data_IF_936277984511
#
_entry.id   IF_936277984511
#
_cell.length_a   1.000
_cell.length_b   1.000
_cell.length_c   1.000
_cell.angle_alpha   90.00
_cell.angle_beta   90.00
_cell.angle_gamma   90.00
#
_symmetry.space_group_name_H-M   'P 1'
#
loop_
_entity.id
_entity.type
_entity.pdbx_description
1 polymer ?
#
# COMPACT_ATOMS: atom_id res chain seq x y z
N UNK A 1 -13.87 -9.03 16.88
CA UNK A 1 -13.43 -8.57 15.38
C UNK A 1 -12.42 -9.82 14.81
N UNK A 2 -12.33 -10.25 13.72
CA UNK A 2 -11.57 -11.23 13.39
C UNK A 2 -10.58 -10.70 12.21
N UNK A 3 -9.32 -11.11 12.45
CA UNK A 3 -8.85 -10.65 11.27
C UNK A 3 -8.20 -11.73 10.22
N UNK A 4 -9.05 -10.83 8.98
CA UNK A 4 -8.98 -12.25 7.78
C UNK A 4 -7.14 -12.27 7.18
N UNK A 5 -7.01 -13.60 7.39
CA UNK A 5 -6.06 -13.95 6.55
C UNK A 5 -5.51 -13.67 5.33
N UNK A 6 -4.17 -12.76 5.47
CA UNK A 6 -4.62 -11.87 3.97
C UNK A 6 -3.22 -12.78 3.10
N UNK A 7 -3.02 -13.16 1.79
CA UNK A 7 -1.92 -13.71 1.04
C UNK A 7 -1.22 -12.32 0.53
N UNK A 8 -0.41 -11.83 1.14
CA UNK A 8 0.81 -10.65 0.79
C UNK A 8 1.43 -10.99 -0.72
N UNK A 9 1.13 -10.39 -1.85
CA UNK A 9 2.57 -10.65 -2.89
C UNK A 9 3.83 -10.29 -2.48
N UNK A 10 3.75 -8.94 -2.20
CA UNK A 10 5.04 -8.51 -1.93
C UNK A 10 4.98 -7.26 -0.56
N UNK A 11 5.82 -7.42 -0.23
CA UNK A 11 6.11 -6.61 1.17
C UNK A 11 5.81 -5.14 0.92
N UNK A 12 5.09 -4.72 1.92
CA UNK A 12 5.44 -3.14 1.90
C UNK A 12 6.30 -2.72 2.18
N UNK A 13 6.93 -1.69 1.57
CA UNK A 13 8.16 -0.61 1.94
C UNK A 13 8.11 -0.19 3.50
N UNK A 14 9.06 0.21 4.35
CA UNK A 14 8.94 0.57 5.85
C UNK A 14 9.11 2.26 5.15
N UNK A 15 9.34 2.69 3.98
CA UNK A 15 9.94 3.81 3.33
C UNK A 15 8.81 4.41 2.94
N UNK A 16 7.65 4.11 2.80
CA UNK A 16 6.36 4.27 1.38
C UNK A 16 5.43 4.37 1.90
N UNK A 17 4.91 5.42 2.26
CA UNK A 17 3.34 6.07 3.03
C UNK A 17 2.13 5.17 2.00
N UNK A 18 1.29 4.20 2.66
CA UNK A 18 0.09 3.58 2.31
C UNK A 18 -0.84 4.83 2.21
N UNK A 19 -1.45 5.09 0.54
CA UNK A 19 -1.87 6.02 0.34
C UNK A 19 -3.41 5.64 -0.31
N UNK A 20 -4.06 4.90 -0.68
CA UNK A 20 -5.39 4.21 -0.73
C UNK A 20 -5.01 2.21 -0.72
N UNK A 21 -6.54 2.40 -0.36
CA UNK A 21 -6.47 0.55 -0.21
C UNK A 21 -7.51 0.61 -1.23
N UNK A 22 -8.02 -0.29 -2.45
CA UNK A 22 -8.88 -0.58 -3.15
C UNK A 22 -9.45 -2.30 -2.92
N UNK A 23 -10.95 -1.97 -2.59
CA UNK A 23 -10.86 -3.64 -2.15
C UNK A 23 -12.16 -4.10 -3.18
N UNK A 24 -11.47 -5.28 -4.25
CA UNK A 24 -12.44 -5.91 -4.68
C UNK A 24 -13.21 -7.43 -4.82
N UNK A 25 -14.10 -7.50 -5.23
CA UNK A 25 -14.90 -8.93 -5.25
C UNK A 25 -15.02 -9.66 -6.30
N UNK A 26 -14.67 -10.90 -6.19
CA UNK A 26 -15.23 -11.58 -7.53
C UNK A 26 -16.64 -11.77 -7.60
N UNK A 27 -17.37 -12.05 -8.46
CA UNK A 27 -18.57 -13.19 -8.61
C UNK A 27 -18.60 -14.66 -7.85
N UNK A 28 -17.15 -15.01 -7.98
CA UNK A 28 -16.35 -16.05 -7.35
C UNK A 28 -16.67 -16.45 -5.79
N UNK A 29 -16.51 -14.91 -5.53
CA UNK A 29 -16.74 -14.78 -3.49
C UNK A 29 -15.56 -14.37 -3.06
N UNK A 30 -14.39 -14.70 -4.02
CA UNK A 30 -12.67 -14.52 -3.65
C UNK A 30 -12.83 -12.38 -3.05
N UNK A 31 -12.07 -12.26 -2.50
CA UNK A 31 -11.32 -10.55 -2.61
C UNK A 31 -10.29 -10.28 -2.31
N UNK A 32 -9.98 -9.45 -2.88
CA UNK A 32 -9.19 -8.92 -3.48
C UNK A 32 -8.52 -7.39 -2.89
N UNK A 33 -7.58 -7.39 -2.18
CA UNK A 33 -7.05 -6.23 -1.95
C UNK A 33 -5.17 -5.53 -2.86
N UNK A 34 -6.14 -4.09 -2.97
CA UNK A 34 -4.64 -3.68 -3.87
C UNK A 34 -4.86 -2.43 -3.33
N UNK A 35 -3.69 -2.12 -2.88
CA UNK A 35 -2.69 -1.42 -2.32
C UNK A 35 -1.72 -0.45 -3.24
N UNK A 36 -1.89 0.97 -2.94
CA UNK A 36 -1.61 1.93 -3.40
C UNK A 36 -0.78 2.48 -2.55
N UNK A 37 0.85 3.35 -2.77
CA UNK A 37 1.59 3.43 -2.27
C UNK A 37 1.99 4.92 -2.83
N UNK A 38 2.59 5.87 -1.50
CA UNK A 38 3.24 7.01 -2.17
C UNK A 38 4.82 7.09 -1.76
N UNK A 39 5.50 7.45 -2.48
CA UNK A 39 6.67 7.58 -2.00
C UNK A 39 7.31 9.59 -1.25
N UNK A 40 7.11 9.85 -0.08
CA UNK A 40 6.96 11.15 0.02
C UNK A 40 8.50 11.59 -0.91
N UNK A 41 9.11 11.85 -1.88
CA UNK A 41 10.06 12.66 -1.82
C UNK A 41 10.14 13.99 -1.11
N UNK A 42 10.85 14.27 0.07
CA UNK A 42 11.04 15.70 0.58
C UNK A 42 11.96 16.02 -0.28
N UNK A 43 11.62 16.90 -1.44
CA UNK A 43 12.95 17.91 -2.42
C UNK A 43 13.56 18.98 -1.14
N UNK A 44 14.86 18.33 -0.66
CA UNK A 44 16.14 19.08 -0.22
C UNK A 44 16.24 19.95 -0.98
N UNK A 45 15.29 20.96 -1.55
CA UNK A 45 16.25 22.17 -1.92
C UNK A 45 16.70 22.90 -0.86
N UNK A 46 17.85 22.43 0.19
CA UNK A 46 18.65 23.89 0.94
C UNK A 46 19.68 22.65 1.05
N UNK A 47 20.51 22.37 0.33
CA UNK A 47 21.99 22.20 0.64
C UNK A 47 22.56 22.92 -0.17
N UNK A 48 22.74 24.12 0.34
CA UNK A 48 23.61 25.34 -0.13
C UNK A 48 25.17 24.62 0.44
N UNK A 49 25.82 24.05 -0.55
CA UNK A 49 27.19 23.55 -0.79
C UNK A 49 28.07 24.44 -1.63
#
# INVERSE_FOLDING_TARGET
>A
MTAVRMKLHRPISEKWKLKSVTVSREPSGKYFASLAESFDAVCVEDLNL
#
